data_IF_554822072767
#
_entry.id   IF_554822072767
#
_cell.length_a   1.000
_cell.length_b   1.000
_cell.length_c   1.000
_cell.angle_alpha   90.00
_cell.angle_beta   90.00
_cell.angle_gamma   90.00
#
_symmetry.space_group_name_H-M   'P 1'
#
loop_
_entity.id
_entity.type
_entity.pdbx_description
1 polymer ?
#
# COMPACT_ATOMS: atom_id res chain seq x y z
N UNK A 1 36.31 23.79 -39.16
CA UNK A 1 36.44 25.03 -37.78
C UNK A 1 35.69 24.02 -37.15
N UNK A 2 36.37 24.25 -35.77
CA UNK A 2 35.37 23.57 -34.64
C UNK A 2 34.66 24.80 -33.79
N UNK A 3 33.37 24.98 -34.24
CA UNK A 3 32.60 26.31 -33.54
C UNK A 3 32.20 25.71 -32.32
N UNK A 4 32.01 26.79 -31.31
CA UNK A 4 31.45 26.38 -29.75
C UNK A 4 30.48 25.39 -30.11
N UNK A 5 29.53 25.43 -30.93
CA UNK A 5 28.64 24.74 -31.01
C UNK A 5 28.87 22.92 -31.32
N UNK A 6 29.57 23.02 -32.13
CA UNK A 6 30.32 21.29 -31.97
C UNK A 6 30.91 20.86 -31.26
N UNK A 7 31.63 21.79 -30.57
CA UNK A 7 32.12 21.21 -29.18
C UNK A 7 31.08 21.04 -27.96
N UNK A 8 30.23 22.14 -27.66
CA UNK A 8 29.35 21.80 -26.97
C UNK A 8 28.27 20.25 -27.36
N UNK A 9 28.01 20.27 -28.43
CA UNK A 9 27.62 18.89 -28.79
C UNK A 9 28.39 17.79 -28.78
N UNK A 10 29.46 17.82 -28.83
CA UNK A 10 30.19 16.56 -28.44
C UNK A 10 30.57 16.17 -26.86
N UNK A 11 30.43 17.22 -25.79
CA UNK A 11 30.34 17.14 -24.55
C UNK A 11 28.72 16.82 -23.77
N UNK A 12 28.13 17.00 -24.74
CA UNK A 12 26.85 17.06 -24.35
C UNK A 12 26.06 15.26 -24.78
N UNK A 13 26.94 14.95 -26.14
CA UNK A 13 26.55 13.38 -26.20
C UNK A 13 27.77 12.76 -25.46
N UNK A 14 28.90 12.85 -25.23
CA UNK A 14 29.93 12.53 -24.15
C UNK A 14 29.08 12.45 -23.04
N UNK A 15 28.17 13.31 -22.10
CA UNK A 15 27.63 13.34 -20.87
C UNK A 15 26.64 12.43 -21.10
N UNK A 16 25.81 12.59 -22.08
CA UNK A 16 24.50 11.24 -22.53
C UNK A 16 24.74 10.06 -22.43
N UNK A 17 26.29 9.33 -23.14
CA UNK A 17 26.61 8.02 -23.10
C UNK A 17 26.95 7.72 -21.96
N UNK A 18 27.91 8.60 -21.28
CA UNK A 18 28.36 8.16 -19.87
C UNK A 18 27.18 7.86 -18.89
N UNK A 19 26.15 8.84 -19.04
CA UNK A 19 24.98 9.05 -18.24
C UNK A 19 24.11 7.29 -18.37
N UNK A 20 23.69 7.17 -19.28
CA UNK A 20 22.91 5.92 -20.09
C UNK A 20 23.83 4.63 -19.85
N UNK A 21 24.88 4.70 -19.90
CA UNK A 21 26.11 3.49 -19.11
C UNK A 21 25.65 2.95 -17.64
N UNK A 22 26.06 5.16 -17.27
CA UNK A 22 25.78 4.63 -15.33
C UNK A 22 24.52 4.33 -14.91
N UNK A 23 23.34 5.00 -15.66
CA UNK A 23 22.10 3.94 -15.87
C UNK A 23 21.39 2.81 -15.61
N UNK A 24 22.13 2.46 -17.07
CA UNK A 24 22.20 0.93 -17.11
C UNK A 24 22.77 0.14 -16.06
N UNK A 25 24.01 0.29 -15.47
CA UNK A 25 24.61 -0.46 -14.22
C UNK A 25 23.71 -0.20 -13.25
N UNK A 26 22.90 1.01 -12.95
CA UNK A 26 22.45 1.39 -11.93
C UNK A 26 21.12 0.52 -12.17
N UNK A 27 20.20 0.41 -13.25
CA UNK A 27 19.49 -0.79 -13.52
C UNK A 27 19.69 -2.03 -13.36
N UNK A 28 20.88 -2.55 -13.75
CA UNK A 28 21.39 -3.83 -13.79
C UNK A 28 21.40 -4.22 -12.22
N UNK A 29 22.20 -3.69 -11.19
CA UNK A 29 22.47 -3.50 -10.07
C UNK A 29 21.17 -4.31 -9.06
N UNK A 30 19.97 -3.90 -9.39
CA UNK A 30 18.64 -4.34 -8.63
C UNK A 30 18.53 -5.87 -9.26
N UNK A 31 18.97 -6.52 -10.18
CA UNK A 31 19.41 -7.98 -10.55
C UNK A 31 19.63 -8.80 -9.62
N UNK A 32 21.08 -8.38 -9.28
CA UNK A 32 22.14 -8.83 -7.85
C UNK A 32 21.81 -8.63 -6.56
N UNK A 33 20.84 -7.72 -6.49
CA UNK A 33 20.33 -7.90 -4.90
C UNK A 33 18.89 -7.91 -4.99
N UNK A 34 18.78 -9.29 -5.07
CA UNK A 34 16.74 -9.44 -4.69
C UNK A 34 16.13 -9.38 -3.80
N UNK A 35 16.61 -8.67 -2.78
CA UNK A 35 16.09 -8.94 -1.27
C UNK A 35 15.63 -9.69 -0.71
N UNK A 36 15.57 -11.00 -0.74
CA UNK A 36 15.46 -12.31 -0.17
C UNK A 36 15.19 -11.97 1.57
N UNK A 37 15.78 -10.83 2.34
CA UNK A 37 15.10 -10.72 3.70
C UNK A 37 13.73 -9.37 3.90
N UNK A 38 12.91 -9.62 2.77
CA UNK A 38 11.94 -8.57 3.01
C UNK A 38 10.51 -9.94 3.56
N UNK A 39 9.84 -9.41 4.65
CA UNK A 39 8.80 -10.25 5.15
C UNK A 39 8.15 -9.37 5.24
N UNK A 40 6.83 -9.69 4.98
CA UNK A 40 5.10 -9.07 4.88
C UNK A 40 4.42 -10.02 5.58
N UNK A 41 3.48 -10.20 6.67
CA UNK A 41 2.12 -10.91 7.19
C UNK A 41 1.36 -9.42 7.78
N UNK A 42 0.18 -10.61 7.04
CA UNK A 42 -0.63 -9.46 8.00
C UNK A 42 -2.17 -10.82 8.47
N UNK A 43 -2.70 -10.31 8.92
CA UNK A 43 -4.01 -10.70 9.71
C UNK A 43 -5.09 -9.79 10.24
N UNK A 44 -6.28 -11.10 9.90
CA UNK A 44 -7.62 -10.77 9.84
C UNK A 44 -8.07 -10.09 11.83
N UNK A 45 -8.05 -8.96 11.90
CA UNK A 45 -9.05 -8.25 13.33
C UNK A 45 -10.83 -8.82 13.36
N UNK A 46 -11.23 -8.04 11.95
CA UNK A 46 -12.57 -7.85 12.36
C UNK A 46 -13.03 -7.49 10.89
N UNK A 47 -14.00 -8.48 10.21
CA UNK A 47 -14.25 -8.35 9.17
C UNK A 47 -15.73 -8.26 9.41
N UNK A 48 -16.85 -6.85 9.11
CA UNK A 48 -18.55 -7.16 8.85
C UNK A 48 -18.57 -6.00 7.58
N UNK A 49 -20.16 -6.63 7.36
CA UNK A 49 -20.63 -6.87 6.18
C UNK A 49 -21.68 -5.55 5.95
N UNK A 50 -21.60 -4.93 5.37
CA UNK A 50 -22.75 -3.94 5.40
C UNK A 50 -23.84 -3.32 4.17
N UNK A 51 -24.95 -3.59 3.87
CA UNK A 51 -25.76 -3.22 2.74
C UNK A 51 -25.95 -1.33 2.98
N UNK A 52 -25.54 -1.32 1.63
CA UNK A 52 -25.55 0.99 1.63
C UNK A 52 -25.27 1.43 0.15
N UNK A 53 -25.27 2.49 0.33
CA UNK A 53 -24.83 2.83 -0.98
C UNK A 53 -23.47 3.46 -0.44
N UNK A 54 -22.32 2.43 -1.41
CA UNK A 54 -20.75 2.73 -1.04
C UNK A 54 -19.86 3.88 -1.19
N UNK A 55 -21.01 4.98 -2.61
CA UNK A 55 -20.90 6.29 -2.52
C UNK A 55 -21.97 7.01 -2.75
N UNK A 56 -21.67 8.24 -2.13
CA UNK A 56 -22.75 9.34 -2.75
C UNK A 56 -23.53 9.18 -3.92
N UNK A 57 -23.13 9.25 -5.10
CA UNK A 57 -23.38 9.24 -6.00
C UNK A 57 -24.11 8.45 -6.67
N UNK A 58 -23.85 6.96 -6.37
CA UNK A 58 -24.38 5.71 -6.15
C UNK A 58 -25.80 5.52 -6.33
N UNK A 59 -26.39 5.16 -6.73
CA UNK A 59 -28.11 4.60 -7.09
C UNK A 59 -28.67 3.46 -6.15
N UNK A 60 -27.34 2.36 -6.63
CA UNK A 60 -27.82 1.49 -6.23
C UNK A 60 -26.94 1.19 -4.70
N UNK A 61 -27.81 0.43 -3.84
CA UNK A 61 -27.62 -0.17 -2.85
C UNK A 61 -26.95 -1.57 -3.04
N UNK A 62 -25.60 -1.03 -2.49
CA UNK A 62 -24.28 -2.96 -2.72
C UNK A 62 -24.06 -3.33 -1.43
N UNK A 63 -23.60 -4.72 -1.20
CA UNK A 63 -23.04 -5.34 0.00
C UNK A 63 -21.53 -5.04 -0.01
N UNK A 64 -21.40 -4.16 0.70
CA UNK A 64 -19.51 -3.76 0.98
C UNK A 64 -19.29 -4.29 2.54
N UNK A 65 -17.74 -4.81 2.24
CA UNK A 65 -17.43 -4.87 3.40
C UNK A 65 -16.50 -3.91 4.33
N UNK A 66 -16.43 -3.69 5.32
CA UNK A 66 -15.50 -3.04 6.22
C UNK A 66 -14.51 -4.03 7.12
N UNK A 67 -13.36 -3.74 6.68
CA UNK A 67 -12.18 -5.09 7.26
C UNK A 67 -11.17 -4.17 8.02
N UNK A 68 -10.79 -4.60 9.38
CA UNK A 68 -9.95 -4.36 9.89
C UNK A 68 -8.65 -5.46 10.13
N UNK A 69 -7.48 -4.89 9.84
CA UNK A 69 -6.26 -6.23 10.08
C UNK A 69 -5.16 -5.43 10.92
N UNK A 70 -3.91 -6.59 11.13
CA UNK A 70 -2.77 -6.06 11.34
C UNK A 70 -1.78 -6.25 10.39
N UNK A 71 -0.97 -5.40 10.71
CA UNK A 71 0.09 -5.73 9.29
C UNK A 71 1.52 -5.55 9.89
N UNK A 72 2.34 -6.59 9.84
CA UNK A 72 3.96 -6.24 10.21
C UNK A 72 4.45 -6.52 8.99
N UNK A 73 5.15 -5.44 8.55
CA UNK A 73 5.55 -5.70 6.83
C UNK A 73 7.66 -5.24 7.64
N UNK A 74 8.41 -5.96 6.88
CA UNK A 74 9.52 -5.16 7.45
C UNK A 74 10.46 -6.03 6.06
N UNK A 75 10.63 -4.69 5.18
CA UNK A 75 10.68 -4.62 4.19
C UNK A 75 12.07 -3.27 3.81
N UNK A 76 12.81 -3.13 5.06
CA UNK A 76 14.04 -2.34 5.25
C UNK A 76 15.08 -2.84 4.04
N UNK A 77 14.97 -4.03 4.01
CA UNK A 77 16.28 -4.63 3.06
C UNK A 77 15.41 -4.41 1.05
N UNK A 78 14.43 -3.64 0.88
CA UNK A 78 14.19 -3.48 -0.18
C UNK A 78 15.07 -1.95 -0.65
N UNK A 79 14.92 -1.13 0.72
CA UNK A 79 15.85 0.26 0.52
C UNK A 79 17.42 -0.19 0.00
N UNK A 80 17.55 0.08 -0.82
CA UNK A 80 18.98 0.37 -1.70
C UNK A 80 19.15 1.89 -2.17
N UNK A 81 20.42 2.22 -2.86
CA UNK A 81 20.72 3.47 -3.44
C UNK A 81 20.05 3.71 -4.60
N UNK A 82 19.53 2.59 -5.20
CA UNK A 82 18.59 2.88 -6.07
C UNK A 82 17.46 2.88 -5.85
N UNK A 83 16.76 2.44 -4.83
CA UNK A 83 15.16 2.68 -4.67
C UNK A 83 14.87 4.08 -4.07
N UNK A 84 13.51 4.25 -5.18
CA UNK A 84 13.45 5.40 -5.37
C UNK A 84 11.86 5.64 -3.91
N UNK A 85 11.20 4.80 -4.17
CA UNK A 85 9.88 4.69 -3.23
C UNK A 85 8.87 3.12 -3.12
N UNK A 86 8.92 2.81 -2.30
CA UNK A 86 8.04 1.37 -2.08
C UNK A 86 6.39 1.39 -1.48
N UNK A 87 5.77 0.89 -2.48
CA UNK A 87 4.04 1.43 -2.54
C UNK A 87 3.78 -0.45 -2.24
N UNK A 88 3.39 -0.12 -0.43
CA UNK A 88 3.01 -1.37 -0.13
C UNK A 88 1.25 -1.74 -0.01
N UNK A 89 0.24 -2.58 -0.27
CA UNK A 89 -0.64 -2.38 -0.43
C UNK A 89 -0.99 -3.86 0.11
N UNK A 90 -2.17 -3.78 0.72
CA UNK A 90 -3.26 -4.68 1.29
C UNK A 90 -4.36 -4.79 0.64
N UNK A 91 -4.56 -6.12 0.51
CA UNK A 91 -5.53 -6.78 -0.47
C UNK A 91 -6.08 -8.27 -0.28
N UNK A 92 -7.13 -8.22 -0.40
CA UNK A 92 -8.52 -9.64 -0.31
C UNK A 92 -8.79 -10.40 -1.85
N UNK A 93 -8.15 -11.76 -1.21
CA UNK A 93 -8.59 -12.20 -2.56
C UNK A 93 -9.61 -13.41 -2.00
N UNK A 94 -10.95 -13.11 -2.65
CA UNK A 94 -11.95 -14.22 -2.93
C UNK A 94 -12.65 -15.03 -4.02
N UNK A 95 -13.10 -15.91 -4.09
CA UNK A 95 -13.93 -16.31 -5.43
C UNK A 95 -15.01 -15.31 -5.79
N UNK A 96 -14.64 -15.30 -7.21
CA UNK A 96 -15.44 -14.12 -7.83
C UNK A 96 -17.15 -14.94 -7.99
N UNK A 97 -17.31 -16.07 -7.66
CA UNK A 97 -18.33 -16.64 -8.02
C UNK A 97 -18.67 -17.77 -6.84
N UNK A 98 -20.50 -17.78 -6.67
CA UNK A 98 -20.36 -18.71 -5.39
C UNK A 98 -20.27 -20.07 -5.64
N UNK A 99 -20.21 -20.45 -6.97
CA UNK A 99 -19.80 -21.80 -7.74
C UNK A 99 -18.45 -21.79 -7.57
N UNK A 100 -17.65 -22.84 -7.06
CA UNK A 100 -16.26 -23.41 -6.86
C UNK A 100 -15.67 -24.01 -8.58
N UNK A 101 -15.66 -23.24 -9.34
CA UNK A 101 -14.75 -23.91 -10.30
C UNK A 101 -13.59 -23.26 -10.52
N UNK A 102 -12.83 -24.17 -10.64
CA UNK A 102 -11.27 -24.39 -10.47
C UNK A 102 -10.54 -23.09 -11.63
N UNK A 103 -11.42 -23.14 -12.73
CA UNK A 103 -11.40 -22.44 -14.35
C UNK A 103 -11.10 -21.02 -14.15
N UNK A 104 -12.07 -20.07 -12.94
CA UNK A 104 -12.46 -18.96 -13.00
C UNK A 104 -11.15 -18.33 -11.63
N UNK A 105 -10.51 -17.48 -12.12
CA UNK A 105 -9.23 -16.79 -11.10
C UNK A 105 -10.05 -15.98 -9.89
N UNK A 106 -9.53 -16.11 -8.83
CA UNK A 106 -10.11 -14.86 -7.95
C UNK A 106 -10.01 -13.90 -7.79
N UNK A 107 -10.68 -13.30 -7.76
CA UNK A 107 -11.40 -11.60 -7.77
C UNK A 107 -10.47 -11.03 -6.75
N UNK A 108 -9.16 -10.10 -6.73
CA UNK A 108 -8.35 -9.47 -5.66
C UNK A 108 -8.72 -8.33 -5.51
N UNK A 109 -9.02 -7.48 -4.63
CA UNK A 109 -9.17 -6.15 -4.55
C UNK A 109 -8.57 -5.55 -3.34
N UNK A 110 -7.93 -4.13 -3.44
CA UNK A 110 -7.00 -3.53 -2.83
C UNK A 110 -7.69 -2.93 -1.49
N UNK A 111 -7.46 -3.15 -0.24
CA UNK A 111 -8.80 -2.81 0.70
C UNK A 111 -7.82 -1.32 1.51
N UNK A 112 -6.22 -1.07 0.83
CA UNK A 112 -5.41 -0.37 1.94
C UNK A 112 -3.84 -0.02 1.02
N UNK A 113 -3.49 1.00 1.48
CA UNK A 113 -2.25 1.52 0.39
C UNK A 113 -1.37 2.34 0.86
N UNK A 114 -0.15 2.32 1.18
CA UNK A 114 0.97 3.01 1.47
C UNK A 114 1.81 3.22 0.72
N UNK A 115 2.31 4.75 0.58
CA UNK A 115 3.68 4.75 -0.48
C UNK A 115 5.28 5.47 1.13
N UNK A 116 5.89 4.52 1.21
CA UNK A 116 7.29 4.51 1.56
C UNK A 116 8.53 5.34 0.37
N UNK A 117 8.51 6.29 1.32
CA UNK A 117 9.54 6.96 0.20
C UNK A 117 10.84 6.28 0.83
N UNK A 118 11.95 6.25 0.35
CA UNK A 118 13.52 6.34 0.52
C UNK A 118 13.84 7.67 1.49
N UNK A 119 14.86 7.15 2.44
CA UNK A 119 15.01 8.61 3.32
C UNK A 119 16.42 9.26 2.38
N UNK A 120 16.12 10.23 2.65
CA UNK A 120 16.90 11.37 2.00
C UNK A 120 18.57 11.03 2.19
N UNK A 121 19.37 11.25 1.26
CA UNK A 121 20.75 10.72 1.23
C UNK A 121 21.13 11.40 1.46
N UNK A 122 22.49 11.56 2.06
CA UNK A 122 23.51 12.27 2.94
C UNK A 122 24.15 13.42 1.77
N UNK A 123 23.97 13.13 0.65
CA UNK A 123 24.86 13.70 -0.46
C UNK A 123 23.04 14.14 -1.67
N UNK A 124 22.39 14.64 -0.73
CA UNK A 124 21.13 14.97 -1.12
C UNK A 124 21.58 16.62 -1.20
N UNK A 125 21.32 17.35 -2.72
CA UNK A 125 21.57 19.05 -2.65
C UNK A 125 21.01 19.43 -1.32
N UNK A 126 19.98 19.17 -0.58
CA UNK A 126 19.72 19.61 0.44
C UNK A 126 20.56 19.36 2.02
N UNK A 127 20.75 17.91 1.65
CA UNK A 127 21.88 17.85 2.92
C UNK A 127 23.30 18.19 2.63
N UNK A 128 23.77 18.50 1.33
CA UNK A 128 25.06 19.31 1.46
C UNK A 128 24.66 20.78 1.26
N UNK A 129 23.71 21.21 1.01
CA UNK A 129 23.35 22.93 1.31
C UNK A 129 23.68 23.49 2.82
N UNK A 130 22.61 22.34 3.42
CA UNK A 130 23.05 22.02 5.34
C UNK A 130 24.20 21.52 5.71
N UNK A 131 25.22 20.97 5.04
CA UNK A 131 26.53 20.74 5.71
C UNK A 131 27.53 21.99 5.43
N UNK A 132 27.69 22.44 4.13
CA UNK A 132 28.27 23.36 3.82
C UNK A 132 28.10 25.05 3.85
N UNK A 133 27.01 25.27 3.94
CA UNK A 133 26.12 26.58 4.17
C UNK A 133 24.78 26.38 4.94
N UNK A 134 25.31 25.65 6.44
CA UNK A 134 24.14 26.21 7.55
C UNK A 134 24.02 27.62 7.54
N UNK A 135 22.75 27.73 7.35
CA UNK A 135 22.17 28.98 7.90
C UNK A 135 21.89 29.58 8.46
N UNK A 136 23.25 30.75 9.18
CA UNK A 136 23.57 31.33 10.55
C UNK A 136 22.44 32.26 10.69
N UNK A 137 21.58 31.24 11.09
CA UNK A 137 20.57 31.92 11.78
C UNK A 137 20.00 31.79 13.60
N UNK A 138 21.01 32.54 14.27
CA UNK A 138 20.43 32.68 15.54
C UNK A 138 19.11 32.52 16.19
N UNK A 139 19.03 32.04 17.21
CA UNK A 139 17.73 31.88 18.27
C UNK A 139 16.68 30.82 17.60
N UNK A 140 16.09 30.01 18.58
CA UNK A 140 14.88 28.66 18.73
C UNK A 140 13.84 29.56 18.17
N UNK A 141 13.09 28.87 17.24
CA UNK A 141 12.23 29.67 16.34
C UNK A 141 11.22 28.72 17.48
N UNK A 142 10.42 28.97 18.30
CA UNK A 142 9.27 28.69 18.52
C UNK A 142 8.26 28.10 17.59
N UNK A 143 7.61 27.05 17.88
CA UNK A 143 6.39 26.55 17.73
C UNK A 143 5.30 27.48 17.99
N UNK A 144 5.01 28.68 16.88
CA UNK A 144 3.67 29.17 16.34
C UNK A 144 2.59 28.85 15.13
N UNK A 145 1.52 28.01 16.42
CA UNK A 145 0.74 26.75 15.40
C UNK A 145 -0.33 27.91 15.09
N UNK A 146 -0.27 28.71 13.93
CA UNK A 146 -1.31 29.66 13.39
C UNK A 146 -2.39 28.30 12.90
N UNK A 147 -3.41 28.77 13.48
CA UNK A 147 -4.71 28.30 13.21
C UNK A 147 -5.35 29.26 12.10
N UNK A 148 -5.15 28.23 10.98
CA UNK A 148 -6.49 27.90 10.25
C UNK A 148 -7.38 27.17 10.20
N UNK A 149 -8.71 27.80 10.58
CA UNK A 149 -9.85 27.22 11.36
C UNK A 149 -10.75 26.63 10.07
N UNK A 150 -10.49 25.26 9.90
CA UNK A 150 -11.68 24.69 9.25
C UNK A 150 -11.77 23.00 9.69
N UNK A 151 -12.93 22.35 10.44
CA UNK A 151 -13.66 21.49 10.16
C UNK A 151 -13.14 20.34 9.79
N UNK A 152 -11.94 19.25 10.18
CA UNK A 152 -12.02 17.89 10.54
C UNK A 152 -11.26 17.22 11.05
N UNK A 153 -11.93 15.68 11.57
CA UNK A 153 -12.10 15.16 13.17
C UNK A 153 -10.85 14.30 13.05
N UNK A 154 -10.78 14.37 14.54
CA UNK A 154 -9.40 13.60 15.10
C UNK A 154 -9.27 12.15 14.53
N UNK A 155 -7.82 11.68 14.20
CA UNK A 155 -7.60 10.68 14.98
C UNK A 155 -6.01 10.91 15.57
N UNK A 156 -6.23 9.93 16.40
CA UNK A 156 -4.75 10.25 17.28
C UNK A 156 -3.40 10.57 16.43
N UNK A 157 -2.85 11.14 16.75
CA UNK A 157 -0.98 10.86 17.16
C UNK A 157 -0.55 9.80 17.23
N UNK A 158 -0.36 8.46 17.05
CA UNK A 158 0.49 7.98 17.27
C UNK A 158 2.15 8.23 17.29
N UNK A 159 2.64 8.11 18.68
CA UNK A 159 3.70 8.03 19.09
C UNK A 159 4.74 7.75 18.05
N UNK A 160 5.37 8.51 17.07
CA UNK A 160 5.84 8.27 16.02
C UNK A 160 7.36 7.55 16.34
N UNK A 161 7.47 6.67 16.57
CA UNK A 161 8.98 5.38 17.30
C UNK A 161 9.63 5.90 15.80
N UNK A 162 10.75 6.34 15.80
CA UNK A 162 11.59 6.62 14.59
C UNK A 162 12.32 5.06 13.87
N UNK A 163 11.03 4.13 13.48
CA UNK A 163 11.12 2.96 12.96
C UNK A 163 12.38 2.87 11.94
N UNK A 164 13.00 2.31 11.74
CA UNK A 164 13.90 2.08 10.27
C UNK A 164 13.02 2.35 9.41
N UNK A 165 13.40 2.99 7.93
CA UNK A 165 12.82 3.30 6.96
C UNK A 165 12.28 1.64 6.51
N UNK A 166 11.16 1.47 6.42
CA UNK A 166 10.42 0.16 5.46
C UNK A 166 10.22 -0.57 6.37
N UNK A 167 10.48 -0.49 7.92
CA UNK A 167 9.42 -0.85 8.82
C UNK A 167 8.20 -0.57 9.06
N UNK A 168 6.86 -1.18 8.89
CA UNK A 168 5.43 -0.99 9.03
C UNK A 168 4.44 -2.27 10.25
N UNK A 169 4.31 -1.45 11.04
CA UNK A 169 3.38 -1.99 12.30
C UNK A 169 2.51 -1.71 12.57
N UNK A 170 1.59 -2.17 12.14
CA UNK A 170 0.08 -1.75 12.43
C UNK A 170 -0.74 -2.02 12.70
N UNK A 171 -1.67 -1.67 13.86
CA UNK A 171 -2.43 -2.66 14.55
C UNK A 171 -3.49 -2.14 14.60
N UNK A 172 -4.59 -3.00 14.58
CA UNK A 172 -6.24 -2.87 14.49
C UNK A 172 -6.50 -1.48 12.83
N UNK A 173 -5.83 -1.56 12.09
CA UNK A 173 -6.24 -0.52 10.89
C UNK A 173 -7.03 -0.53 10.35
N UNK A 174 -7.94 0.33 10.00
CA UNK A 174 -8.97 0.39 9.20
C UNK A 174 -8.67 0.21 7.34
N UNK A 175 -9.11 -0.36 6.91
CA UNK A 175 -9.36 -0.67 5.57
C UNK A 175 -9.84 0.89 5.46
N UNK A 176 -8.86 1.37 3.74
CA UNK A 176 -8.95 2.87 3.08
C UNK A 176 -10.03 2.73 2.26
N UNK A 177 -10.12 1.59 1.45
CA UNK A 177 -11.22 1.07 0.48
C UNK A 177 -11.97 0.11 0.83
N UNK A 178 -13.70 0.28 0.46
CA UNK A 178 -14.40 -0.96 0.23
C UNK A 178 -14.74 -1.63 -0.49
N UNK A 179 -14.70 -2.57 -0.19
CA UNK A 179 -14.26 -3.86 -1.59
C UNK A 179 -16.45 -3.72 -1.50
N UNK A 180 -16.52 -4.28 -2.80
CA UNK A 180 -18.04 -4.53 -3.26
C UNK A 180 -17.89 -5.49 -4.27
N UNK A 181 -18.48 -6.95 -4.56
CA UNK A 181 -18.49 -7.58 -5.58
C UNK A 181 -19.38 -7.15 -6.61
N UNK A 182 -19.43 -7.79 -7.95
CA UNK A 182 -19.98 -8.21 -8.82
C UNK A 182 -21.46 -8.00 -8.99
N UNK A 183 -21.30 -9.13 -8.57
CA UNK A 183 -22.88 -9.65 -8.01
C UNK A 183 -23.90 -8.75 -7.15
N UNK A 184 -23.54 -7.66 -6.46
CA UNK A 184 -23.57 -6.95 -5.61
C UNK A 184 -24.16 -7.56 -4.16
N UNK A 185 -23.45 -8.62 -3.99
CA UNK A 185 -23.82 -9.64 -2.68
C UNK A 185 -22.29 -10.10 -2.46
N UNK A 186 -22.16 -9.86 -1.34
CA UNK A 186 -20.65 -9.88 -0.64
C UNK A 186 -21.20 -10.68 0.84
N UNK A 187 -22.15 -11.01 1.47
CA UNK A 187 -22.38 -11.64 2.40
C UNK A 187 -21.96 -13.17 2.52
N UNK A 188 -21.57 -13.68 3.34
CA UNK A 188 -21.30 -15.14 2.89
C UNK A 188 -20.37 -15.77 2.32
N UNK A 189 -19.71 -15.07 1.15
CA UNK A 189 -18.66 -15.22 0.65
C UNK A 189 -17.47 -16.50 1.08
N UNK A 190 -17.13 -17.17 1.17
CA UNK A 190 -16.26 -18.09 1.75
C UNK A 190 -14.71 -17.92 1.10
N UNK A 191 -13.87 -18.45 1.56
CA UNK A 191 -12.46 -18.54 1.97
C UNK A 191 -12.13 -17.23 1.49
N UNK A 192 -12.24 -16.20 2.01
CA UNK A 192 -11.29 -14.89 1.92
C UNK A 192 -10.46 -14.58 2.84
N UNK A 193 -9.11 -14.16 1.49
CA UNK A 193 -7.90 -14.36 2.18
C UNK A 193 -7.06 -12.58 2.25
N UNK A 194 -6.18 -12.25 3.29
CA UNK A 194 -5.43 -11.10 2.80
C UNK A 194 -4.60 -11.42 2.40
N UNK A 195 -3.95 -10.20 1.80
CA UNK A 195 -2.76 -10.75 1.38
C UNK A 195 -1.77 -9.46 1.51
N UNK A 196 -0.64 -9.37 1.25
CA UNK A 196 0.13 -7.39 1.47
C UNK A 196 0.47 -8.06 0.38
N UNK A 197 0.63 -7.47 -0.51
CA UNK A 197 2.11 -6.91 -2.47
C UNK A 197 2.53 -5.63 -1.78
N UNK A 198 3.56 -5.62 -2.39
CA UNK A 198 4.66 -4.45 -2.39
C UNK A 198 5.09 -3.89 -3.82
N UNK A 199 5.64 -2.84 -3.99
CA UNK A 199 6.33 -2.59 -5.74
C UNK A 199 7.09 -1.67 -5.08
N UNK A 200 8.17 -2.33 -5.52
CA UNK A 200 9.37 -1.35 -5.74
C UNK A 200 10.02 -0.19 -6.88
N UNK A 201 9.92 0.52 -6.20
CA UNK A 201 10.16 1.81 -7.61
C UNK A 201 11.68 1.95 -7.48
N UNK A 202 12.30 1.71 -8.91
CA UNK A 202 14.01 2.29 -8.76
C UNK A 202 13.71 3.43 -9.23
N UNK A 203 15.13 4.60 -9.24
CA UNK A 203 15.17 5.52 -9.90
C UNK A 203 15.46 5.48 -11.35
N UNK A 204 16.35 4.20 -11.56
CA UNK A 204 16.27 3.99 -12.91
C UNK A 204 16.39 2.58 -12.54
N UNK A 205 15.36 2.17 -13.51
CA UNK A 205 14.94 0.74 -13.92
C UNK A 205 13.49 0.43 -14.14
N UNK A 206 13.44 -1.48 -14.33
CA UNK A 206 11.83 -1.56 -14.09
C UNK A 206 11.01 -1.77 -12.78
N UNK A 207 9.93 -2.06 -12.96
CA UNK A 207 9.31 -1.79 -11.57
C UNK A 207 9.01 -3.23 -11.15
N UNK A 208 9.36 -3.45 -9.50
CA UNK A 208 9.76 -5.01 -9.37
C UNK A 208 8.39 -5.41 -8.28
N UNK A 209 7.78 -6.09 -8.60
CA UNK A 209 6.59 -7.08 -7.45
C UNK A 209 7.00 -7.84 -6.80
N UNK A 210 6.52 -7.70 -5.36
CA UNK A 210 6.50 -8.76 -4.79
C UNK A 210 6.30 -10.48 -5.05
N UNK A 211 7.03 -10.98 -4.23
CA UNK A 211 6.32 -12.72 -4.71
C UNK A 211 5.12 -13.62 -4.38
N UNK A 212 4.48 -13.61 -5.58
CA UNK A 212 3.20 -13.88 -5.47
C UNK A 212 2.03 -13.10 -6.55
N UNK A 213 2.85 -12.12 -6.62
CA UNK A 213 1.91 -10.86 -7.28
C UNK A 213 2.39 -10.27 -8.14
N UNK A 214 1.61 -9.77 -9.22
CA UNK A 214 1.85 -8.72 -10.47
C UNK A 214 2.61 -9.55 -11.53
N UNK A 215 3.96 -8.77 -12.19
CA UNK A 215 4.47 -9.09 -13.24
C UNK A 215 5.52 -9.43 -12.99
N UNK A 216 6.63 -10.02 -13.84
CA UNK A 216 7.76 -10.07 -13.86
C UNK A 216 8.27 -8.30 -14.42
N UNK A 217 10.05 -8.15 -13.26
CA UNK A 217 10.46 -9.06 -12.19
C UNK A 217 9.98 -8.93 -10.85
N UNK A 218 10.81 -10.01 -10.41
CA UNK A 218 9.78 -9.79 -8.69
C UNK A 218 11.00 -10.21 -7.86
N UNK A 219 10.55 -9.89 -6.41
CA UNK A 219 11.46 -9.99 -5.40
C UNK A 219 11.65 -10.89 -4.40
N UNK A 220 12.75 -11.95 -4.18
CA UNK A 220 12.47 -12.94 -3.32
C UNK A 220 12.06 -12.83 -1.86
N UNK A 221 11.38 -11.84 -2.00
CA UNK A 221 10.83 -12.20 -0.37
C UNK A 221 9.96 -12.89 0.24
N UNK A 222 9.47 -13.41 1.30
CA UNK A 222 8.21 -13.75 1.76
C UNK A 222 7.01 -12.85 1.85
N UNK A 223 5.50 -13.53 1.60
CA UNK A 223 4.84 -12.66 1.94
C UNK A 223 4.21 -14.12 2.37
N UNK A 224 3.25 -13.82 3.59
CA UNK A 224 2.59 -14.48 4.34
C UNK A 224 1.17 -13.99 4.69
N UNK A 225 0.36 -14.87 4.04
CA UNK A 225 -1.02 -14.30 4.02
C UNK A 225 -1.98 -14.87 4.86
N UNK A 226 -3.17 -14.11 5.50
CA UNK A 226 -3.91 -14.81 6.59
C UNK A 226 -4.49 -15.50 6.39
N UNK A 227 -5.18 -16.64 7.58
CA UNK A 227 -5.69 -17.10 7.38
C UNK A 227 -7.23 -17.20 7.01
N UNK A 228 -7.43 -18.07 6.30
CA UNK A 228 -8.99 -18.12 5.43
C UNK A 228 -10.08 -17.78 6.33
N UNK A 229 -11.12 -16.68 6.19
CA UNK A 229 -12.30 -16.63 6.64
C UNK A 229 -13.14 -16.26 5.45
N UNK A 230 -14.58 -16.54 6.56
CA UNK A 230 -15.90 -16.38 5.60
C UNK A 230 -16.14 -14.61 5.83
N UNK A 231 -16.76 -14.07 5.12
CA UNK A 231 -17.76 -12.81 5.31
C UNK A 231 -18.94 -13.08 6.51
N UNK A 232 -19.02 -12.31 7.18
CA UNK A 232 -20.04 -13.11 7.85
C UNK A 232 -21.43 -12.31 7.45
N UNK A 233 -22.49 -12.81 7.77
CA UNK A 233 -23.95 -12.21 7.54
C UNK A 233 -23.95 -10.83 7.74
N UNK A 234 -25.17 -10.44 6.79
CA UNK A 234 -25.57 -8.55 6.91
C UNK A 234 -25.92 -8.46 8.40
N UNK A 235 -24.67 -7.31 8.44
CA UNK A 235 -25.18 -6.64 9.45
C UNK A 235 -26.94 -5.63 9.38
N UNK A 236 -27.40 -7.10 10.72
CA UNK A 236 -29.12 -6.24 10.58
C UNK A 236 -30.03 -7.29 10.07
N UNK A 237 -29.42 -8.28 9.54
CA UNK A 237 -30.10 -9.65 9.11
C UNK A 237 -30.28 -10.39 10.27
N UNK A 238 -29.46 -10.82 11.44
CA UNK A 238 -29.90 -11.61 12.65
C UNK A 238 -30.89 -10.61 13.68
N UNK A 239 -30.84 -9.20 13.59
CA UNK A 239 -31.87 -8.57 14.22
C UNK A 239 -33.03 -8.56 13.60
N UNK A 240 -33.38 -8.35 12.65
CA UNK A 240 -34.48 -8.20 11.53
C UNK A 240 -35.14 -10.17 12.05
N UNK A 241 -34.36 -11.07 11.81
CA UNK A 241 -34.52 -12.81 11.99
C UNK A 241 -34.99 -12.68 13.38
N UNK A 242 -34.35 -12.29 14.04
CA UNK A 242 -35.13 -12.50 15.91
C UNK A 242 -35.86 -11.73 15.59
N UNK A 243 -36.72 -10.74 15.52
CA UNK A 243 -37.57 -10.12 15.34
C UNK A 243 -38.86 -10.64 14.80
N UNK A 244 -38.62 -11.52 13.64
CA UNK A 244 -39.77 -12.33 12.94
C UNK A 244 -39.93 -13.48 13.85
N UNK A 245 -38.63 -14.00 14.72
CA UNK A 245 -38.82 -15.30 15.21
C UNK A 245 -39.94 -15.14 16.16
N UNK A 246 -39.86 -13.71 17.54
CA UNK A 246 -40.62 -13.39 18.39
C UNK A 246 -42.02 -12.87 17.89
N UNK A 247 -42.20 -12.36 16.61
CA UNK A 247 -43.71 -12.10 16.05
C UNK A 247 -44.48 -13.35 15.94
N UNK A 248 -43.94 -14.38 15.27
CA UNK A 248 -43.96 -15.49 14.78
C UNK A 248 -44.58 -16.80 16.13
N UNK A 249 -44.40 -15.90 17.17
CA UNK A 249 -44.58 -16.90 18.36
C UNK A 249 -45.62 -16.22 19.18
N UNK A 250 -46.00 -14.96 18.73
CA UNK A 250 -47.53 -14.20 19.32
C UNK A 250 -48.55 -14.94 18.62
N UNK A 251 -48.40 -15.48 17.29
CA UNK A 251 -49.74 -15.46 16.41
C UNK A 251 -49.98 -17.42 16.61
N UNK A 252 -49.45 -17.91 17.29
CA UNK A 252 -49.81 -19.24 17.56
C UNK A 252 -50.71 -19.94 18.86
#
# INVERSE_FOLDING_TARGET
MYSSLNRAQGVFGFFTTVALFVAGIAALSVLLYPAHDAKAEVSLKNAQVIKGRPNYYSTKKEEYAQIRFDLNADLSSLFNWNTKQIFVYVYASYSSSDKKSSLLPNSESIIWDTIISAPESPYSFNALRQRFFPAKSSSPARKNQKRSTSASKKTSASKKETLAPGVLRLSNQRAKYQISDITGKLAERKNVTLSVGWNVQPWVGALWWSPGSGAVPRTAGTVVSSAAFDFPALKGSKASAAKAAESGAQTA
#
